data_IF_587322388154
#
_entry.id   IF_587322388154
#
_cell.length_a   1.000
_cell.length_b   1.000
_cell.length_c   1.000
_cell.angle_alpha   90.00
_cell.angle_beta   90.00
_cell.angle_gamma   90.00
#
_symmetry.space_group_name_H-M   'P 1'
#
loop_
_entity.id
_entity.type
_entity.pdbx_description
1 polymer ?
#
# COMPACT_ATOMS: atom_id res chain seq x y z
N UNK A 1 -18.70 3.85 10.51
CA UNK A 1 -17.37 3.67 11.20
C UNK A 1 -17.62 2.16 11.73
N UNK A 2 -17.01 1.26 11.27
CA UNK A 2 -17.14 -0.12 11.85
C UNK A 2 -16.77 -0.19 12.92
N UNK A 3 -17.77 -1.29 13.53
CA UNK A 3 -17.58 -1.56 14.63
C UNK A 3 -16.15 -1.61 15.54
N UNK A 4 -15.98 -1.33 16.42
CA UNK A 4 -14.18 -1.21 17.02
C UNK A 4 -13.60 -2.59 17.35
N UNK A 5 -14.29 -3.00 17.98
CA UNK A 5 -14.04 -4.80 18.01
C UNK A 5 -13.50 -5.44 17.05
N UNK A 6 -14.57 -5.44 15.80
CA UNK A 6 -14.23 -5.68 14.58
C UNK A 6 -12.86 -5.22 14.23
N UNK A 7 -13.04 -4.23 14.07
CA UNK A 7 -11.35 -3.27 13.57
C UNK A 7 -10.37 -3.91 14.35
N UNK A 8 -10.68 -4.08 15.52
CA UNK A 8 -9.34 -4.37 16.56
C UNK A 8 -9.19 -5.75 15.91
N UNK A 9 -9.78 -6.88 15.73
CA UNK A 9 -9.60 -8.24 15.88
C UNK A 9 -9.12 -8.06 14.13
N UNK A 10 -9.70 -7.35 13.04
CA UNK A 10 -8.78 -7.32 11.55
C UNK A 10 -7.07 -6.90 12.07
N UNK A 11 -6.82 -6.23 13.19
CA UNK A 11 -5.52 -5.32 12.80
C UNK A 11 -4.44 -6.69 13.36
N UNK A 12 -5.01 -7.14 14.45
CA UNK A 12 -4.27 -8.44 15.38
C UNK A 12 -4.10 -9.51 14.31
N UNK A 13 -5.34 -9.98 13.41
CA UNK A 13 -4.55 -10.66 12.57
C UNK A 13 -4.00 -10.16 11.73
N UNK A 14 -3.80 -9.26 10.94
CA UNK A 14 -2.82 -8.81 10.39
C UNK A 14 -1.80 -8.84 10.55
N UNK A 15 -1.52 -8.32 12.13
CA UNK A 15 -0.33 -8.65 13.15
C UNK A 15 0.49 -9.74 13.25
N UNK A 16 -0.74 -10.74 13.31
CA UNK A 16 -0.30 -12.54 13.36
C UNK A 16 -0.01 -13.04 12.11
N UNK A 17 -0.65 -12.66 11.45
CA UNK A 17 -0.27 -12.83 9.37
C UNK A 17 1.19 -13.06 9.23
N UNK A 18 1.49 -11.10 9.62
CA UNK A 18 2.66 -10.52 9.26
C UNK A 18 4.06 -11.37 9.89
N UNK A 19 3.55 -11.63 11.27
CA UNK A 19 4.91 -12.47 12.57
C UNK A 19 5.33 -13.89 11.74
N UNK A 20 3.74 -14.24 11.58
CA UNK A 20 3.67 -15.72 11.05
C UNK A 20 4.46 -16.13 9.43
N UNK A 21 4.39 -14.81 8.48
CA UNK A 21 5.08 -15.23 7.71
C UNK A 21 6.13 -14.57 7.63
N UNK A 22 6.71 -14.32 8.67
CA UNK A 22 8.34 -13.87 8.43
C UNK A 22 8.87 -15.02 9.03
N UNK A 23 8.54 -15.49 10.72
CA UNK A 23 8.69 -16.84 11.04
C UNK A 23 9.21 -18.10 10.13
N UNK A 24 7.86 -17.96 9.34
CA UNK A 24 8.04 -19.29 8.68
C UNK A 24 9.39 -19.25 7.26
N UNK A 25 9.50 -18.14 6.78
CA UNK A 25 10.47 -17.97 6.35
C UNK A 25 11.57 -17.69 6.76
N UNK A 26 11.50 -17.55 8.05
CA UNK A 26 13.24 -17.17 8.88
C UNK A 26 13.70 -15.87 8.25
N UNK A 27 13.31 -15.23 7.69
CA UNK A 27 13.86 -14.08 7.23
C UNK A 27 12.76 -13.22 6.74
N UNK A 28 12.94 -11.85 6.93
CA UNK A 28 12.06 -10.55 6.67
C UNK A 28 11.93 -9.82 7.68
N UNK A 29 11.34 -8.44 7.95
CA UNK A 29 10.98 -7.18 8.81
C UNK A 29 10.02 -7.11 9.43
N UNK A 30 9.73 -7.83 10.62
CA UNK A 30 8.36 -8.18 11.29
C UNK A 30 7.83 -6.96 12.13
N UNK A 31 9.21 -5.63 12.38
CA UNK A 31 8.73 -5.10 13.45
C UNK A 31 7.52 -3.82 12.15
N UNK A 32 8.13 -3.14 11.68
CA UNK A 32 7.08 -2.51 10.39
C UNK A 32 5.83 -2.85 10.04
N UNK A 33 6.22 -4.30 9.64
CA UNK A 33 4.75 -5.03 9.29
C UNK A 33 3.74 -4.70 10.60
N UNK A 34 3.79 -5.30 11.44
CA UNK A 34 2.93 -5.32 12.89
C UNK A 34 3.00 -4.14 13.52
N UNK A 35 3.88 -3.06 13.51
CA UNK A 35 3.24 -1.92 13.99
C UNK A 35 2.51 -1.05 13.10
N UNK A 36 2.91 -1.06 11.96
CA UNK A 36 1.43 -0.79 10.59
C UNK A 36 0.21 -1.24 10.91
N UNK A 37 -0.31 -2.14 11.55
CA UNK A 37 -1.19 -2.64 11.41
C UNK A 37 -2.70 -2.47 11.36
N UNK A 38 -2.71 -1.37 12.82
CA UNK A 38 -3.63 -0.46 12.78
C UNK A 38 -3.82 0.65 11.75
N UNK A 39 -2.68 1.14 11.53
CA UNK A 39 -3.20 1.94 10.30
C UNK A 39 -3.33 1.79 8.86
N UNK A 40 -2.78 0.89 8.22
CA UNK A 40 -3.44 0.00 7.52
C UNK A 40 -4.83 -0.49 7.46
N UNK A 41 -5.42 -1.15 8.24
CA UNK A 41 -6.44 -1.77 8.74
C UNK A 41 -7.36 -0.49 8.35
N UNK A 42 -7.32 0.66 8.99
CA UNK A 42 -8.35 1.63 9.14
C UNK A 42 -7.81 2.46 7.55
N UNK A 43 -7.13 2.57 7.10
CA UNK A 43 -6.70 3.46 5.84
C UNK A 43 -7.59 2.46 4.75
N UNK A 44 -7.76 0.93 4.96
CA UNK A 44 -8.63 0.59 3.95
C UNK A 44 -10.01 0.04 4.25
N UNK A 45 -10.52 0.09 5.61
CA UNK A 45 -11.51 -0.16 5.79
C UNK A 45 -12.56 1.05 5.77
N UNK A 46 -12.01 2.23 5.87
CA UNK A 46 -12.92 3.82 6.46
C UNK A 46 -11.92 4.79 5.56
N UNK A 47 -10.85 4.85 5.13
CA UNK A 47 -10.78 6.14 4.04
C UNK A 47 -10.52 5.54 2.52
N UNK A 48 -10.11 4.72 2.28
CA UNK A 48 -9.75 4.06 0.96
C UNK A 48 -10.87 4.13 -0.40
N UNK A 49 -11.06 4.90 -0.71
CA UNK A 49 -12.52 4.43 -1.53
C UNK A 49 -11.88 3.58 -2.83
N UNK A 50 -12.11 2.38 -2.90
CA UNK A 50 -11.78 1.18 -3.85
C UNK A 50 -13.22 0.03 -3.56
N UNK A 51 -12.77 -0.95 -4.38
CA UNK A 51 -13.95 -1.65 -4.50
C UNK A 51 -12.85 -2.64 -4.94
N UNK A 52 -12.73 -3.92 -3.53
CA UNK A 52 -12.12 -5.24 -3.69
C UNK A 52 -12.52 -6.30 -4.72
N UNK A 53 -13.48 -6.01 -5.61
CA UNK A 53 -14.30 -6.89 -6.40
C UNK A 53 -13.94 -6.42 -7.74
N UNK A 54 -13.60 -5.02 -7.68
CA UNK A 54 -12.93 -4.45 -9.06
C UNK A 54 -12.05 -4.08 -8.74
N UNK A 55 -10.87 -4.30 -8.77
CA UNK A 55 -9.68 -3.23 -8.81
C UNK A 55 -9.39 -2.74 -9.75
N UNK A 56 -9.51 -2.97 -11.08
CA UNK A 56 -9.08 -2.01 -12.19
C UNK A 56 -10.63 -0.83 -12.43
N UNK A 57 -11.28 -0.78 -11.80
CA UNK A 57 -11.84 0.44 -11.39
C UNK A 57 -11.38 1.79 -11.71
N UNK A 58 -11.29 2.72 -12.61
CA UNK A 58 -10.11 3.80 -12.83
C UNK A 58 -10.28 4.67 -11.64
N UNK A 59 -11.76 4.60 -11.18
CA UNK A 59 -12.11 6.07 -10.11
C UNK A 59 -11.68 5.70 -8.63
N UNK A 60 -11.11 4.38 -8.33
CA UNK A 60 -10.45 3.92 -7.23
C UNK A 60 -9.21 5.16 -6.57
N UNK A 61 -9.30 5.00 -5.59
CA UNK A 61 -7.97 5.53 -5.10
C UNK A 61 -7.27 4.36 -5.07
N UNK A 62 -6.22 4.62 -4.63
CA UNK A 62 -4.48 3.61 -4.68
C UNK A 62 -3.50 4.03 -3.85
N UNK A 63 -3.43 3.15 -3.12
CA UNK A 63 -2.47 2.87 -2.39
C UNK A 63 -0.86 2.26 -2.39
N UNK A 64 0.49 2.67 -2.32
CA UNK A 64 1.70 3.07 -2.88
C UNK A 64 2.78 2.35 -1.00
N UNK A 65 3.09 1.63 -1.40
CA UNK A 65 3.86 1.03 -0.26
C UNK A 65 5.31 1.48 -0.91
N UNK A 66 5.67 1.94 -0.31
CA UNK A 66 6.97 2.99 -0.07
C UNK A 66 8.13 1.65 0.66
N UNK A 67 8.22 1.84 1.80
CA UNK A 67 9.26 0.55 2.62
C UNK A 67 8.50 -1.33 1.98
N UNK A 68 8.63 -1.58 1.06
CA UNK A 68 8.96 -2.48 0.72
C UNK A 68 9.20 -3.68 1.01
N UNK A 69 9.85 -3.44 2.36
CA UNK A 69 10.38 -5.06 3.65
C UNK A 69 8.78 -4.95 4.09
N UNK A 70 8.06 -3.99 4.43
CA UNK A 70 6.96 -3.99 5.33
C UNK A 70 5.76 -4.63 4.01
N UNK A 71 6.46 -5.37 3.05
CA UNK A 71 5.28 -6.28 2.48
C UNK A 71 3.95 -7.26 3.09
N UNK A 72 4.76 -7.64 4.28
CA UNK A 72 3.84 -8.60 4.94
C UNK A 72 2.62 -8.29 5.65
N UNK A 73 2.67 -6.75 5.92
CA UNK A 73 1.34 -5.53 6.57
C UNK A 73 0.69 -5.80 4.98
N UNK A 74 1.06 -5.60 4.34
CA UNK A 74 0.20 -5.32 3.24
C UNK A 74 -0.11 -6.30 2.17
N UNK A 75 0.20 -7.73 1.94
CA UNK A 75 -0.09 -9.20 2.00
C UNK A 75 -1.35 -9.36 3.23
N UNK A 76 -1.05 -8.95 4.32
CA UNK A 76 -1.73 -9.54 5.33
C UNK A 76 -3.14 -8.44 5.08
N UNK A 77 -3.34 -7.58 4.89
CA UNK A 77 -4.32 -6.40 4.97
C UNK A 77 -5.13 -7.10 3.35
N UNK A 78 -4.08 -7.60 2.78
CA UNK A 78 -5.18 -8.10 0.89
C UNK A 78 -5.44 -9.58 1.17
N UNK A 79 -5.15 -9.92 1.87
CA UNK A 79 -5.62 -11.32 2.70
C UNK A 79 -7.03 -11.78 3.04
N UNK A 80 -6.96 -10.61 3.85
CA UNK A 80 -8.40 -10.11 4.84
C UNK A 80 -9.70 -9.89 4.07
N UNK A 81 -8.93 -9.21 2.67
CA UNK A 81 -10.10 -9.11 1.64
C UNK A 81 -9.86 -9.64 0.46
N UNK A 82 -9.62 -11.05 0.53
CA UNK A 82 -10.00 -12.18 -0.24
C UNK A 82 -8.76 -12.26 -1.75
N UNK A 83 -7.44 -11.33 -1.42
CA UNK A 83 -7.03 -10.97 -2.61
C UNK A 83 -5.32 -12.14 -2.72
N UNK A 84 -5.44 -12.66 -1.18
CA UNK A 84 -4.34 -13.50 -1.31
C UNK A 84 -5.13 -14.72 -0.17
N UNK A 85 -4.71 -15.97 -0.50
CA UNK A 85 -5.17 -17.27 0.68
C UNK A 85 -3.72 -17.42 1.03
N UNK A 86 -4.27 -17.90 2.33
CA UNK A 86 -3.76 -18.26 3.39
C UNK A 86 -2.70 -19.52 3.09
N UNK A 87 -2.48 -20.11 2.19
CA UNK A 87 -1.48 -20.59 1.54
C UNK A 87 -0.28 -20.19 0.80
N UNK A 88 -0.30 -19.08 -0.18
CA UNK A 88 0.28 -17.88 -0.64
C UNK A 88 0.80 -17.47 0.39
N UNK A 89 0.54 -16.88 1.20
CA UNK A 89 1.30 -16.27 2.54
C UNK A 89 2.15 -17.20 2.94
N UNK A 90 1.96 -18.52 3.40
CA UNK A 90 2.81 -18.88 3.56
C UNK A 90 4.15 -19.58 3.10
N UNK A 91 4.02 -18.94 1.68
CA UNK A 91 4.80 -18.81 0.15
C UNK A 91 5.66 -17.67 0.18
N UNK A 92 6.01 -17.31 1.48
CA UNK A 92 6.51 -15.58 1.81
C UNK A 92 8.08 -15.60 1.33
N UNK A 93 8.37 -15.36 0.44
CA UNK A 93 9.83 -14.82 0.00
C UNK A 93 10.59 -16.13 0.35
N UNK A 94 9.94 -17.11 -0.87
CA UNK A 94 10.23 -18.81 -1.36
C UNK A 94 10.20 -18.66 -3.06
N UNK A 95 11.18 -19.07 -3.73
CA UNK A 95 10.87 -18.57 -4.99
C UNK A 95 9.48 -19.15 -5.91
N UNK A 96 9.93 -18.02 -6.81
CA UNK A 96 8.38 -18.40 -7.91
C UNK A 96 6.64 -17.72 -6.91
N UNK A 97 7.16 -17.59 -5.84
CA UNK A 97 6.18 -16.84 -4.74
C UNK A 97 5.08 -16.04 -5.35
N UNK A 98 3.69 -15.60 -4.97
CA UNK A 98 3.12 -14.56 -5.11
C UNK A 98 3.00 -13.89 -4.30
N UNK A 99 4.15 -13.76 -3.28
CA UNK A 99 4.32 -12.97 -2.28
C UNK A 99 5.96 -12.66 -1.40
N UNK A 100 6.56 -12.03 -2.79
CA UNK A 100 8.09 -12.19 -2.64
C UNK A 100 8.41 -10.74 -1.47
N UNK A 101 9.20 -10.99 -1.01
CA UNK A 101 9.99 -9.89 0.15
C UNK A 101 9.52 -8.48 0.23
N UNK A 102 9.63 -8.30 -1.11
CA UNK A 102 9.38 -6.62 -1.44
C UNK A 102 8.19 -6.83 -2.70
N UNK A 103 7.24 -6.11 -2.46
CA UNK A 103 5.89 -6.39 -3.78
C UNK A 103 6.06 -6.01 -4.93
N UNK A 104 5.90 -6.93 -5.69
CA UNK A 104 5.91 -6.72 -7.29
C UNK A 104 4.52 -5.81 -7.82
N UNK A 105 4.41 -5.18 -8.79
CA UNK A 105 3.07 -4.53 -8.64
C UNK A 105 2.31 -5.70 -9.38
N UNK A 106 1.05 -5.65 -8.65
CA UNK A 106 -0.07 -6.64 -9.36
C UNK A 106 -1.40 -6.25 -8.91
N UNK A 107 -1.74 -4.94 -9.72
CA UNK A 107 -2.78 -4.26 -9.59
C UNK A 107 -4.21 -5.10 -9.23
N UNK A 108 -4.57 -6.50 -9.85
CA UNK A 108 -5.22 -7.70 -9.67
C UNK A 108 -5.55 -7.82 -8.08
N UNK A 109 -4.40 -7.48 -7.68
CA UNK A 109 -4.19 -7.94 -6.22
C UNK A 109 -4.31 -6.87 -5.49
N UNK A 110 -4.31 -5.47 -5.66
CA UNK A 110 -4.40 -4.35 -5.19
C UNK A 110 -3.12 -3.69 -4.81
N UNK A 111 -1.66 -4.59 -5.61
CA UNK A 111 -0.48 -4.04 -5.39
C UNK A 111 -0.11 -2.98 -6.36
N UNK A 112 0.17 -1.56 -6.47
CA UNK A 112 -0.10 -0.54 -7.23
C UNK A 112 1.26 -0.50 -7.50
N UNK A 113 2.41 -0.57 -6.95
CA UNK A 113 3.89 -0.48 -7.56
C UNK A 113 4.62 -1.65 -7.10
N UNK A 114 5.66 -2.03 -7.50
CA UNK A 114 6.94 -2.67 -7.41
C UNK A 114 7.78 -1.16 -6.21
N UNK A 115 8.23 -2.45 -5.28
CA UNK A 115 9.09 -1.42 -4.27
C UNK A 115 10.07 -2.25 -3.53
N UNK A 116 11.06 -1.71 -3.15
CA UNK A 116 12.14 -2.21 -2.39
C UNK A 116 12.95 -1.04 -2.31
N UNK A 117 13.92 -0.27 -2.98
CA UNK A 117 14.56 1.00 -3.21
C UNK A 117 13.65 1.78 -2.23
N UNK A 118 14.00 2.26 -0.62
CA UNK A 118 13.63 3.08 -0.12
C UNK A 118 13.43 4.85 -0.51
N UNK A 119 12.48 5.06 -1.28
CA UNK A 119 12.13 6.83 -1.37
C UNK A 119 11.64 6.74 -2.55
N UNK A 120 11.27 5.29 -3.77
CA UNK A 120 10.70 5.42 -5.03
C UNK A 120 9.39 4.90 -4.58
N UNK A 121 8.84 4.30 -3.96
CA UNK A 121 7.53 4.17 -3.73
C UNK A 121 6.95 5.53 -3.46
N UNK A 122 7.03 6.36 -2.60
CA UNK A 122 6.24 7.51 -2.93
C UNK A 122 6.53 8.63 -4.29
N UNK A 123 7.56 8.41 -4.40
CA UNK A 123 7.61 9.18 -5.78
C UNK A 123 6.87 8.74 -6.73
N UNK A 124 6.63 7.28 -7.08
CA UNK A 124 5.38 6.58 -7.71
C UNK A 124 4.22 7.19 -7.74
N UNK A 125 3.98 7.04 -6.21
CA UNK A 125 3.30 8.28 -5.97
C UNK A 125 2.62 9.55 -6.33
N UNK A 126 3.19 10.07 -6.01
CA UNK A 126 3.49 11.80 -6.43
C UNK A 126 3.47 11.98 -8.27
N UNK A 127 3.73 10.67 -8.92
CA UNK A 127 4.02 10.75 -10.18
C UNK A 127 1.88 10.39 -10.16
N UNK A 128 1.73 9.66 -10.02
CA UNK A 128 0.29 9.31 -10.16
C UNK A 128 -0.81 10.30 -9.93
N UNK A 129 -0.06 10.64 -8.54
CA UNK A 129 -1.15 12.77 -8.29
C UNK A 129 -0.86 12.97 -9.41
N UNK A 130 -0.12 13.68 -9.80
CA UNK A 130 0.25 14.47 -11.19
C UNK A 130 -0.54 13.85 -12.58
N UNK A 131 -0.25 12.55 -12.60
CA UNK A 131 -1.15 12.05 -13.82
C UNK A 131 -3.09 12.27 -13.68
N UNK A 132 -2.96 12.05 -12.20
CA UNK A 132 -4.68 12.39 -12.11
C UNK A 132 -5.04 13.83 -12.12
N UNK A 133 -4.22 14.69 -11.92
CA UNK A 133 -4.54 15.91 -12.11
C UNK A 133 -4.64 15.70 -13.21
N UNK A 134 -3.83 15.67 -14.23
CA UNK A 134 -3.73 15.89 -15.90
C UNK A 134 -4.78 15.39 -16.30
N UNK A 135 -5.46 13.90 -15.99
CA UNK A 135 -6.65 13.54 -16.37
C UNK A 135 -7.73 14.09 -15.86
N UNK A 136 -7.98 14.65 -14.70
CA UNK A 136 -9.16 15.76 -14.17
C UNK A 136 -9.11 16.94 -14.77
N UNK A 137 -8.02 17.22 -15.48
CA UNK A 137 -8.21 18.66 -16.37
C UNK A 137 -8.78 17.96 -17.70
N UNK A 138 -8.58 17.28 -18.67
CA UNK A 138 -8.47 16.57 -19.31
C UNK A 138 -10.53 16.16 -19.19
N UNK A 139 -10.81 15.34 -18.59
CA UNK A 139 -11.66 14.13 -18.63
C UNK A 139 -12.87 15.17 -17.35
N UNK A 140 -12.13 15.68 -16.98
CA UNK A 140 -13.42 16.74 -15.97
C UNK A 140 -13.62 15.80 -14.04
N UNK A 141 -13.84 17.05 -13.25
CA UNK A 141 -13.86 16.43 -11.79
C UNK A 141 -15.01 15.68 -11.66
N UNK A 142 -15.41 15.45 -11.89
CA UNK A 142 -16.67 14.92 -12.30
C UNK A 142 -16.51 13.04 -12.44
N UNK A 143 -15.21 12.88 -13.26
CA UNK A 143 -15.03 11.64 -13.56
C UNK A 143 -14.04 11.44 -12.89
N UNK A 144 -12.87 12.07 -12.59
CA UNK A 144 -11.21 12.01 -11.85
C UNK A 144 -11.24 12.51 -10.75
N UNK A 145 -11.48 11.75 -9.83
CA UNK A 145 -11.57 12.57 -8.53
C UNK A 145 -10.67 11.63 -7.04
N UNK A 146 -9.83 10.33 -7.72
CA UNK A 146 -9.41 9.87 -7.04
C UNK A 146 -8.33 10.53 -6.08
N UNK A 147 -7.79 9.95 -4.83
CA UNK A 147 -6.81 10.24 -4.09
C UNK A 147 -5.47 9.21 -4.37
N UNK A 148 -4.11 9.56 -3.65
CA UNK A 148 -3.14 8.55 -3.88
C UNK A 148 -2.73 8.57 -2.64
N UNK A 149 -2.00 7.43 -1.97
CA UNK A 149 -1.49 7.02 -0.86
C UNK A 149 -0.61 6.66 -0.69
N UNK A 150 0.09 7.65 -0.33
CA UNK A 150 1.95 6.87 0.09
C UNK A 150 2.09 6.31 1.72
N UNK A 151 2.82 5.28 1.99
CA UNK A 151 3.06 5.05 3.14
C UNK A 151 4.70 4.70 2.93
N UNK A 152 4.96 5.54 3.87
CA UNK A 152 6.48 5.73 4.14
C UNK A 152 6.99 6.06 5.15
N UNK A 153 8.68 5.40 5.16
CA UNK A 153 9.39 5.33 6.90
C UNK A 153 10.03 6.17 6.82
N UNK A 154 10.49 6.66 8.09
CA UNK A 154 11.97 7.40 8.43
C UNK A 154 12.68 7.33 7.38
N UNK A 155 13.46 5.93 7.55
CA UNK A 155 14.92 5.47 5.89
C UNK A 155 14.36 6.29 4.73
N UNK A 156 12.94 5.78 4.47
CA UNK A 156 12.42 6.63 3.18
C UNK A 156 12.45 8.00 2.92
N UNK A 157 12.22 8.71 4.07
CA UNK A 157 11.65 9.84 4.04
C UNK A 157 13.97 10.76 4.27
N UNK A 158 14.41 9.76 4.86
CA UNK A 158 15.70 10.17 4.42
C UNK A 158 16.23 10.54 3.04
N UNK A 159 15.73 9.53 2.46
CA UNK A 159 16.28 9.50 1.06
C UNK A 159 16.14 10.81 0.08
N UNK A 160 17.52 11.31 -0.48
CA UNK A 160 17.19 12.67 -1.33
C UNK A 160 16.60 12.65 -2.41
N UNK A 161 15.74 11.38 -2.88
CA UNK A 161 14.61 11.41 -3.99
C UNK A 161 13.27 11.56 -3.23
N UNK A 162 13.35 11.48 -1.88
CA UNK A 162 12.04 12.01 -1.01
C UNK A 162 12.15 13.08 -0.90
N UNK A 163 13.04 13.83 -0.22
CA UNK A 163 13.15 15.35 -0.38
C UNK A 163 13.02 15.93 -1.73
N UNK A 164 13.26 15.42 -2.99
CA UNK A 164 13.06 16.36 -4.13
C UNK A 164 11.49 16.01 -4.49
N UNK A 165 11.21 14.82 -4.27
CA UNK A 165 9.50 14.71 -4.15
C UNK A 165 8.40 15.63 -3.56
N UNK A 166 8.96 15.65 -2.51
CA UNK A 166 8.43 16.15 -1.53
C UNK A 166 8.10 18.16 -1.72
N UNK A 167 9.36 18.34 -2.17
CA UNK A 167 9.56 19.61 -2.70
C UNK A 167 8.99 19.99 -4.23
N UNK A 168 8.67 18.83 -5.18
CA UNK A 168 8.00 19.25 -6.34
C UNK A 168 6.24 18.83 -5.85
N UNK A 169 5.80 17.97 -5.11
CA UNK A 169 4.70 17.95 -4.98
C UNK A 169 4.29 19.38 -4.28
N UNK A 170 4.62 19.20 -3.47
CA UNK A 170 3.79 21.09 -2.69
C UNK A 170 4.47 22.02 -3.35
N UNK A 171 5.32 22.26 -4.90
CA UNK A 171 5.35 23.16 -5.66
C UNK A 171 3.81 23.00 -6.49
N UNK A 172 3.27 22.31 -7.16
CA UNK A 172 2.83 21.48 -8.34
C UNK A 172 1.25 21.85 -6.97
N UNK A 173 1.64 21.80 -5.81
CA UNK A 173 -0.04 21.62 -5.05
C UNK A 173 -0.64 20.79 -5.05
N UNK A 174 -0.30 19.64 -4.51
CA UNK A 174 -0.91 18.13 -5.00
C UNK A 174 -1.79 17.41 -4.28
N UNK A 175 -2.63 18.06 -3.78
CA UNK A 175 -3.83 18.08 -2.75
C UNK A 175 -4.60 16.89 -2.88
N UNK A 176 -4.11 15.82 -3.52
CA UNK A 176 -4.38 14.34 -3.65
C UNK A 176 -3.87 13.64 -3.83
N UNK A 177 -2.28 13.84 -3.06
CA UNK A 177 -1.20 13.44 -2.52
C UNK A 177 -1.78 13.26 -0.92
N UNK A 178 -1.84 11.94 -0.22
CA UNK A 178 -1.50 11.78 1.14
C UNK A 178 -0.87 11.07 1.82
#
# INVERSE_FOLDING_TARGET
MNEKKIMNKAADNIRILAASMVEKAKSGHPGGAMGGADFINVLFSEFLVWDPDNLEWEGRDRFFLDPGHMSPMLYSALALQGKFTIDELKQFRQWESPTPGHPERDVKRGIENTSGPLGQGHTFAAGAAVAEKFLQEKLGKEVIKHKIYAYISDGGVQEEISQGTGRIAGNLGLNNLI
#
